data_IF_951030160112
#
_entry.id   IF_951030160112
#
_cell.length_a   1.000
_cell.length_b   1.000
_cell.length_c   1.000
_cell.angle_alpha   90.00
_cell.angle_beta   90.00
_cell.angle_gamma   90.00
#
_symmetry.space_group_name_H-M   'P 1'
#
loop_
_entity.id
_entity.type
_entity.pdbx_description
1 polymer ?
#
# COMPACT_ATOMS: atom_id res chain seq x y z
N UNK A 1 14.94 -2.21 8.66
CA UNK A 1 13.73 -1.50 9.21
C UNK A 1 12.71 -1.63 9.13
N UNK A 2 12.02 -2.09 9.65
CA UNK A 2 10.18 -2.51 9.70
C UNK A 2 9.34 -1.55 9.36
N UNK A 3 8.52 -1.73 8.30
CA UNK A 3 7.36 -0.65 8.02
C UNK A 3 5.97 -1.39 7.76
N UNK A 4 5.21 -1.22 8.49
CA UNK A 4 3.86 -1.08 7.96
C UNK A 4 2.97 -0.07 7.71
N UNK A 5 2.51 -0.42 6.45
CA UNK A 5 1.36 0.42 6.03
C UNK A 5 -0.05 0.08 5.49
N UNK A 6 -1.05 0.92 6.00
CA UNK A 6 -2.51 0.46 5.97
C UNK A 6 -2.94 1.45 4.93
N UNK A 7 -3.74 1.14 3.93
CA UNK A 7 -4.20 1.61 3.32
C UNK A 7 -5.74 1.43 3.01
N UNK A 8 -6.42 2.41 3.50
CA UNK A 8 -7.97 2.38 3.37
C UNK A 8 -8.60 2.43 2.30
N UNK A 9 -9.07 1.67 1.39
CA UNK A 9 -9.91 1.49 0.03
C UNK A 9 -11.36 1.32 0.12
N UNK A 10 -11.67 2.87 0.44
CA UNK A 10 -12.86 3.35 0.33
C UNK A 10 -12.79 3.83 -1.07
N UNK A 11 -14.42 3.52 -1.89
CA UNK A 11 -14.77 3.70 -3.10
C UNK A 11 -13.97 4.07 -4.53
N UNK A 12 -12.86 3.41 -3.84
CA UNK A 12 -11.68 4.32 -4.93
C UNK A 12 -10.62 2.75 -5.59
N UNK A 13 -11.47 2.01 -5.91
CA UNK A 13 -10.88 0.59 -6.35
C UNK A 13 -9.44 0.06 -7.31
N UNK A 14 -10.33 1.70 -8.52
CA UNK A 14 -9.14 1.58 -9.57
C UNK A 14 -8.05 2.25 -9.32
N UNK A 15 -7.84 3.04 -8.19
CA UNK A 15 -7.25 4.37 -7.55
C UNK A 15 -6.26 3.67 -6.90
N UNK A 16 -6.46 2.83 -5.41
CA UNK A 16 -5.38 2.22 -4.99
C UNK A 16 -4.59 1.35 -5.63
N UNK A 17 -4.63 0.22 -6.83
CA UNK A 17 -3.50 -0.33 -7.38
C UNK A 17 -2.93 1.18 -8.06
N UNK A 18 -2.76 2.38 -8.74
CA UNK A 18 -1.48 2.96 -8.93
C UNK A 18 -1.09 3.18 -7.64
N UNK A 19 -1.33 3.74 -6.19
CA UNK A 19 -0.87 3.95 -4.96
C UNK A 19 0.08 2.96 -4.25
N UNK A 20 -0.80 1.73 -4.07
CA UNK A 20 0.72 0.56 -4.19
C UNK A 20 1.27 0.04 -5.11
N UNK A 21 1.53 0.20 -6.36
CA UNK A 21 2.44 -0.11 -7.39
C UNK A 21 3.57 1.53 -7.14
N UNK A 22 3.12 2.54 -7.33
CA UNK A 22 4.16 3.70 -6.44
C UNK A 22 4.73 3.39 -5.30
N UNK A 23 4.04 2.88 -4.22
CA UNK A 23 4.57 3.04 -2.89
C UNK A 23 5.74 1.55 -3.15
N UNK A 24 5.27 0.55 -3.48
CA UNK A 24 6.28 -1.07 -3.48
C UNK A 24 7.86 -0.41 -4.60
N UNK A 25 6.67 0.91 -5.90
CA UNK A 25 8.67 1.33 -6.08
C UNK A 25 9.83 2.34 -5.78
N UNK A 26 8.60 2.90 -4.86
CA UNK A 26 10.01 3.58 -3.61
C UNK A 26 10.08 2.72 -2.86
N UNK A 27 10.07 1.39 -2.46
CA UNK A 27 10.40 1.04 -1.21
C UNK A 27 11.38 -0.42 -1.74
N UNK A 28 11.47 -0.53 -3.53
CA UNK A 28 12.36 -1.75 -3.81
C UNK A 28 13.88 -0.79 -4.22
N UNK A 29 13.67 0.40 -3.93
CA UNK A 29 15.01 0.73 -3.47
C UNK A 29 15.95 0.84 -2.30
N UNK A 30 15.23 0.03 -1.11
CA UNK A 30 15.63 0.37 0.01
C UNK A 30 15.37 -0.92 0.66
N UNK A 31 16.43 -1.31 1.31
CA UNK A 31 17.03 -2.65 2.16
C UNK A 31 15.85 -2.84 3.43
N UNK A 32 14.88 -2.28 2.95
CA UNK A 32 13.63 -2.46 4.23
C UNK A 32 13.04 -3.37 4.27
N UNK A 33 12.52 -3.91 5.15
CA UNK A 33 11.55 -4.80 5.16
C UNK A 33 10.09 -4.64 5.36
N UNK A 34 8.79 -4.61 4.41
CA UNK A 34 7.22 -4.33 4.83
C UNK A 34 6.32 -4.49 4.03
N UNK A 35 5.29 -4.45 4.53
CA UNK A 35 4.17 -4.66 4.60
C UNK A 35 3.17 -3.85 3.93
N UNK A 36 2.29 -4.38 3.37
CA UNK A 36 1.16 -3.28 2.74
C UNK A 36 0.00 -4.12 3.05
N UNK A 37 -0.94 -3.64 4.22
CA UNK A 37 -2.32 -3.70 4.51
C UNK A 37 -3.32 -2.63 4.03
N UNK A 38 -3.89 -3.88 2.78
CA UNK A 38 -5.57 -2.29 2.26
C UNK A 38 -6.56 -3.17 3.07
N UNK A 39 -7.44 -2.54 3.60
CA UNK A 39 -8.27 -2.19 4.52
C UNK A 39 -9.36 -1.76 3.67
N UNK A 40 -10.66 -2.75 3.57
CA UNK A 40 -11.95 -2.48 2.78
C UNK A 40 -12.72 -1.77 3.59
N UNK A 41 -13.23 -0.53 3.69
CA UNK A 41 -14.27 -0.14 4.51
C UNK A 41 -15.84 -0.50 5.03
N UNK A 42 -15.75 -1.81 3.92
CA UNK A 42 -17.05 -2.57 4.03
C UNK A 42 -18.33 -2.40 3.31
N UNK A 43 -18.45 -1.56 2.57
CA UNK A 43 -19.08 -0.51 2.22
C UNK A 43 -20.53 -1.49 0.75
#
# INVERSE_FOLDING_TARGET
MNLTIVVPACNEELRVVSTIDSVRQFLDDRSWTYEIIVVDDGS
#
